data_IF_484751405401
#
_entry.id   IF_484751405401
#
_cell.length_a   1.000
_cell.length_b   1.000
_cell.length_c   1.000
_cell.angle_alpha   90.00
_cell.angle_beta   90.00
_cell.angle_gamma   90.00
#
_symmetry.space_group_name_H-M   'P 1'
#
loop_
_entity.id
_entity.type
_entity.pdbx_description
1 polymer ?
#
# COMPACT_ATOMS: atom_id res chain seq x y z
N UNK A 1 -3.71 39.11 9.28
CA UNK A 1 -3.37 38.87 7.71
C UNK A 1 -4.70 37.83 7.53
N UNK A 2 -5.42 37.78 6.35
CA UNK A 2 -5.87 37.13 5.74
C UNK A 2 -5.08 35.96 5.26
N UNK A 3 -5.01 34.52 5.61
CA UNK A 3 -4.27 33.55 5.29
C UNK A 3 -5.37 32.93 3.76
N UNK A 4 -4.34 33.16 2.49
CA UNK A 4 -5.18 33.22 1.90
C UNK A 4 -5.06 31.67 1.18
N UNK A 5 -6.19 31.42 1.42
CA UNK A 5 -6.83 29.23 1.26
C UNK A 5 -5.92 29.00 0.23
N UNK A 6 -5.84 30.00 -0.77
CA UNK A 6 -5.49 29.02 -1.94
C UNK A 6 -4.18 29.08 -2.42
N UNK A 7 -3.50 29.77 -1.61
CA UNK A 7 -1.75 29.66 -1.63
C UNK A 7 -1.53 28.77 -0.76
N UNK A 8 -2.64 28.42 0.56
CA UNK A 8 -1.90 27.09 1.53
C UNK A 8 -2.64 25.58 0.51
N UNK A 9 -3.41 25.79 0.65
CA UNK A 9 -4.07 24.81 -0.41
C UNK A 9 -2.82 24.46 -1.86
N UNK A 10 -2.61 25.40 -2.60
CA UNK A 10 -1.60 24.68 -3.14
C UNK A 10 -0.14 24.68 -2.64
N UNK A 11 0.17 24.93 -1.91
CA UNK A 11 1.26 24.65 -1.23
C UNK A 11 0.97 23.31 -0.64
N UNK A 12 -0.24 22.95 0.40
CA UNK A 12 -0.35 21.88 0.57
C UNK A 12 0.06 20.42 -0.66
N UNK A 13 -0.39 20.34 -1.63
CA UNK A 13 -0.83 20.22 -2.75
C UNK A 13 0.59 19.88 -4.09
N UNK A 14 1.45 20.85 -3.44
CA UNK A 14 3.15 20.91 -4.15
C UNK A 14 3.49 20.04 -3.53
N UNK A 15 3.32 19.57 -1.78
CA UNK A 15 4.12 18.69 -0.55
C UNK A 15 3.69 17.07 -0.78
N UNK A 16 2.08 16.99 -0.91
CA UNK A 16 1.72 15.91 -1.56
C UNK A 16 2.11 15.45 -2.57
N UNK A 17 2.35 15.90 -3.43
CA UNK A 17 3.26 15.25 -5.19
C UNK A 17 4.48 15.52 -4.89
N UNK A 18 5.31 16.28 -3.95
CA UNK A 18 6.72 15.80 -3.58
C UNK A 18 6.72 14.57 -2.67
N UNK A 19 5.68 14.28 -1.54
CA UNK A 19 6.09 13.52 -0.99
C UNK A 19 5.73 12.19 -1.50
N UNK A 20 4.78 11.76 -2.57
CA UNK A 20 4.44 10.63 -3.49
C UNK A 20 5.48 9.95 -4.35
N UNK A 21 6.18 11.51 -4.66
CA UNK A 21 7.59 10.59 -5.68
C UNK A 21 8.59 10.10 -4.67
N UNK A 22 9.19 10.72 -3.46
CA UNK A 22 9.87 10.12 -2.69
C UNK A 22 9.52 9.13 -2.57
N UNK A 23 8.02 8.81 -1.82
CA UNK A 23 8.00 7.60 -1.75
C UNK A 23 7.81 6.56 -3.00
N UNK A 24 7.57 6.75 -3.94
CA UNK A 24 7.69 6.11 -5.19
C UNK A 24 9.09 5.70 -5.36
N UNK A 25 10.03 6.67 -5.24
CA UNK A 25 11.35 6.37 -5.31
C UNK A 25 11.99 5.90 -4.44
N UNK A 26 11.42 5.51 -2.50
CA UNK A 26 11.89 4.32 -1.89
C UNK A 26 11.57 2.94 -2.15
N UNK A 27 10.45 2.79 -2.95
CA UNK A 27 9.84 1.88 -3.20
C UNK A 27 10.41 1.33 -4.07
N UNK A 28 11.03 2.25 -5.75
CA UNK A 28 11.83 1.58 -6.62
C UNK A 28 13.03 1.04 -6.23
N UNK A 29 14.00 1.99 -5.09
CA UNK A 29 15.08 1.70 -4.59
C UNK A 29 15.34 0.23 -3.63
N UNK A 30 14.37 -0.47 -3.01
CA UNK A 30 13.66 -1.44 -2.26
C UNK A 30 13.70 -2.43 -3.38
N UNK A 31 12.66 -2.08 -4.61
CA UNK A 31 12.68 -3.28 -5.54
C UNK A 31 14.19 -3.32 -6.69
N UNK A 32 15.14 -2.40 -6.76
CA UNK A 32 15.66 -2.65 -7.37
C UNK A 32 17.25 -3.42 -6.76
N UNK A 33 17.08 -2.82 -5.20
CA UNK A 33 17.92 -3.93 -4.64
C UNK A 33 17.93 -5.11 -4.29
N UNK A 34 16.63 -5.50 -4.10
CA UNK A 34 16.27 -7.09 -3.98
C UNK A 34 16.13 -7.49 -4.98
N UNK A 35 15.82 -7.11 -6.70
CA UNK A 35 15.95 -7.72 -7.56
C UNK A 35 17.22 -8.24 -8.02
N UNK A 36 17.41 -7.14 -8.51
CA UNK A 36 18.91 -6.68 -9.13
C UNK A 36 20.42 -6.54 -8.67
N UNK A 37 20.52 -6.23 -7.17
CA UNK A 37 21.54 -6.35 -6.61
C UNK A 37 21.24 -7.30 -5.83
N UNK A 38 20.95 -8.52 -5.10
CA UNK A 38 20.28 -9.52 -4.80
C UNK A 38 20.84 -9.17 -3.37
N UNK A 39 20.73 -8.33 -2.64
CA UNK A 39 21.14 -7.30 -1.50
C UNK A 39 20.07 -8.32 -0.36
N UNK A 40 20.52 -8.59 0.90
CA UNK A 40 19.79 -8.42 1.88
C UNK A 40 18.68 -7.77 2.24
N UNK A 41 17.67 -8.31 3.24
CA UNK A 41 16.48 -7.45 3.30
C UNK A 41 17.46 -6.02 4.52
N UNK A 42 18.41 -6.54 5.16
CA UNK A 42 19.11 -5.91 5.86
C UNK A 42 19.61 -4.52 5.94
N UNK A 43 20.28 -4.41 4.47
CA UNK A 43 20.52 -3.66 3.87
C UNK A 43 19.71 -2.27 2.86
N UNK A 44 18.46 -2.94 3.47
CA UNK A 44 17.27 -2.67 2.97
C UNK A 44 16.37 -1.63 3.96
N UNK A 45 17.39 -1.10 5.23
CA UNK A 45 16.55 -0.97 6.57
C UNK A 45 15.95 0.59 6.39
N UNK A 46 16.42 1.58 5.48
CA UNK A 46 16.26 2.51 5.58
C UNK A 46 14.61 2.86 4.56
N UNK A 47 14.66 1.93 3.63
CA UNK A 47 13.57 1.58 2.45
C UNK A 47 12.31 0.75 3.32
N UNK A 48 13.07 0.04 4.30
CA UNK A 48 11.68 -0.91 4.93
C UNK A 48 11.04 -0.30 5.63
N UNK A 49 11.89 0.60 6.67
CA UNK A 49 11.68 2.28 7.76
C UNK A 49 10.23 2.72 7.03
N UNK A 50 11.01 3.56 6.03
CA UNK A 50 9.84 4.32 5.29
C UNK A 50 8.38 3.82 4.56
N UNK A 51 8.70 2.57 4.04
CA UNK A 51 7.56 1.78 3.91
C UNK A 51 6.65 1.55 5.28
N UNK A 52 7.44 1.35 5.96
CA UNK A 52 6.03 1.10 6.88
C UNK A 52 5.36 2.15 7.95
N UNK A 53 6.46 3.26 8.36
CA UNK A 53 6.35 4.21 8.66
C UNK A 53 5.31 5.11 7.91
N UNK A 54 5.34 5.24 7.19
CA UNK A 54 4.48 6.25 6.13
C UNK A 54 3.16 5.76 6.39
N UNK A 55 2.71 4.47 6.00
CA UNK A 55 1.32 4.53 6.52
C UNK A 55 0.51 4.14 7.23
N UNK A 56 1.50 3.70 8.78
CA UNK A 56 0.75 3.83 9.85
C UNK A 56 0.95 5.53 10.19
N UNK A 57 1.54 6.40 9.88
CA UNK A 57 1.84 7.87 10.50
C UNK A 57 0.41 8.62 9.51
N UNK A 58 0.22 7.79 8.61
CA UNK A 58 -1.22 8.17 7.49
C UNK A 58 -2.46 7.59 8.52
N UNK A 59 -2.11 6.79 8.87
CA UNK A 59 -3.32 5.97 9.58
C UNK A 59 -3.37 6.39 10.60
N UNK A 60 -2.62 6.87 11.91
CA UNK A 60 -2.96 7.87 12.62
C UNK A 60 -3.37 8.95 12.49
N UNK A 61 -2.91 9.47 11.66
CA UNK A 61 -3.65 11.26 11.65
C UNK A 61 -4.17 11.11 10.80
N UNK A 62 -5.29 10.42 10.22
CA UNK A 62 -6.33 10.25 9.18
C UNK A 62 -7.43 9.58 10.50
N UNK A 63 -6.84 9.24 11.76
CA UNK A 63 -8.07 8.93 12.69
C UNK A 63 -7.92 10.08 13.51
N UNK A 64 -6.85 10.99 13.88
CA UNK A 64 -6.93 12.39 14.65
C UNK A 64 -7.62 13.26 13.91
N UNK A 65 -7.78 13.74 12.56
CA UNK A 65 -8.36 14.47 11.83
C UNK A 65 -9.68 13.84 11.27
N UNK A 66 -10.64 12.60 12.05
CA UNK A 66 -11.47 12.29 12.06
C UNK A 66 -11.81 12.19 9.93
N UNK A 67 -11.00 12.28 9.02
CA UNK A 67 -11.04 12.07 8.10
C UNK A 67 -10.90 10.51 7.24
N UNK A 68 -11.90 10.30 6.34
CA UNK A 68 -11.31 8.67 5.95
C UNK A 68 -10.74 8.90 4.40
N UNK A 69 -8.66 8.88 4.25
CA UNK A 69 -8.25 9.32 3.64
C UNK A 69 -8.30 8.63 1.96
N UNK A 70 -9.52 7.64 2.08
CA UNK A 70 -9.92 6.73 1.01
C UNK A 70 -11.24 6.25 1.03
N UNK A 71 -12.03 7.37 0.42
CA UNK A 71 -13.37 6.45 0.24
C UNK A 71 -13.01 5.02 -0.29
N UNK A 72 -13.76 3.64 1.05
CA UNK A 72 -13.27 2.52 0.40
C UNK A 72 -13.93 2.26 -0.89
N UNK A 73 -13.42 2.23 -1.89
CA UNK A 73 -13.83 2.03 -3.33
C UNK A 73 -14.08 0.58 -3.43
N UNK A 74 -15.59 0.04 -3.12
CA UNK A 74 -15.99 -1.16 -3.75
C UNK A 74 -14.85 -1.87 -4.76
N UNK A 75 -14.72 -2.98 -4.06
CA UNK A 75 -13.36 -3.80 -4.91
C UNK A 75 -14.15 -4.38 -6.33
N UNK A 76 -13.22 -3.61 -7.39
CA UNK A 76 -13.62 -3.72 -8.90
C UNK A 76 -13.18 -5.19 -9.50
N UNK A 77 -14.03 -6.70 -9.51
CA UNK A 77 -13.68 -7.73 -9.87
C UNK A 77 -12.45 -7.78 -10.42
N UNK A 78 -12.71 -7.05 -11.47
CA UNK A 78 -11.51 -6.56 -12.89
C UNK A 78 -10.28 -6.53 -12.17
N UNK A 79 -10.28 -5.55 -11.46
CA UNK A 79 -9.21 -4.79 -10.79
C UNK A 79 -8.30 -6.06 -10.01
N UNK A 80 -9.26 -6.59 -9.28
CA UNK A 80 -8.59 -7.56 -8.11
C UNK A 80 -8.22 -8.49 -8.87
N UNK A 81 -8.74 -8.83 -9.84
CA UNK A 81 -8.29 -10.48 -10.86
C UNK A 81 -6.72 -9.80 -11.27
N UNK A 82 -7.31 -8.61 -11.96
CA UNK A 82 -5.77 -8.04 -12.83
C UNK A 82 -4.48 -8.03 -11.62
N UNK A 83 -4.81 -7.17 -10.48
CA UNK A 83 -3.78 -7.00 -9.28
C UNK A 83 -3.44 -8.41 -8.78
N UNK A 84 -4.17 -9.40 -8.79
CA UNK A 84 -3.77 -10.83 -8.67
C UNK A 84 -3.08 -11.42 -9.57
N UNK A 85 -2.92 -11.51 -10.78
CA UNK A 85 -1.93 -12.05 -11.76
C UNK A 85 -1.20 -11.77 -11.46
N UNK A 86 -1.31 -9.85 -11.64
CA UNK A 86 0.06 -9.51 -11.57
C UNK A 86 0.78 -9.43 -10.38
N UNK A 87 0.39 -9.60 -9.28
CA UNK A 87 1.13 -9.95 -7.84
C UNK A 87 1.47 -11.59 -8.00
N UNK A 88 0.89 -12.31 -8.87
CA UNK A 88 1.51 -14.00 -9.18
C UNK A 88 2.78 -14.14 -10.08
N UNK A 89 2.67 -13.00 -10.94
CA UNK A 89 3.50 -13.01 -12.23
C UNK A 89 4.80 -12.55 -12.01
N UNK A 90 4.79 -11.00 -10.35
CA UNK A 90 6.23 -10.67 -10.02
C UNK A 90 6.55 -11.55 -8.85
N UNK A 91 5.81 -12.23 -8.25
CA UNK A 91 6.50 -13.01 -7.44
C UNK A 91 6.91 -14.38 -7.79
N UNK A 92 6.21 -15.26 -8.90
CA UNK A 92 7.16 -16.15 -10.14
C UNK A 92 8.00 -15.56 -10.43
N UNK A 93 8.16 -14.35 -11.56
CA UNK A 93 9.76 -13.92 -11.67
C UNK A 93 10.90 -13.66 -10.27
N UNK A 94 10.17 -13.08 -9.05
CA UNK A 94 11.53 -13.00 -8.19
C UNK A 94 11.50 -14.39 -8.02
N UNK A 95 10.90 -15.11 -7.70
CA UNK A 95 11.46 -17.05 -7.41
C UNK A 95 12.16 -17.07 -8.30
N UNK A 96 12.45 -17.39 -9.48
CA UNK A 96 13.05 -17.78 -10.86
C UNK A 96 14.11 -17.04 -10.74
N UNK A 97 14.10 -15.58 -10.25
CA UNK A 97 15.35 -15.19 -10.05
C UNK A 97 16.27 -15.37 -8.92
N UNK A 98 15.37 -15.79 -7.97
CA UNK A 98 16.36 -16.20 -6.57
C UNK A 98 16.46 -17.68 -6.52
N UNK A 99 16.16 -18.34 -7.69
CA UNK A 99 16.59 -20.04 -7.16
C UNK A 99 16.73 -20.66 -8.43
N UNK A 100 17.40 -21.52 -8.15
CA UNK A 100 18.16 -22.46 -9.13
C UNK A 100 17.07 -23.78 -8.74
N UNK A 101 15.59 -23.70 -8.22
CA UNK A 101 14.96 -25.03 -7.89
C UNK A 101 13.97 -25.30 -8.99
N UNK A 102 14.83 -26.95 -8.98
CA UNK A 102 14.10 -28.13 -10.11
C UNK A 102 12.59 -28.30 -9.38
N UNK A 103 12.55 -28.20 -8.95
CA UNK A 103 11.29 -28.64 -7.96
C UNK A 103 10.19 -27.82 -8.52
N UNK A 104 8.93 -27.84 -8.96
CA UNK A 104 7.48 -27.29 -9.23
C UNK A 104 6.59 -27.06 -7.91
N UNK A 105 6.99 -28.16 -7.10
CA UNK A 105 6.01 -28.20 -5.46
C UNK A 105 6.37 -26.91 -4.64
N UNK A 106 7.58 -26.18 -4.93
CA UNK A 106 7.82 -25.19 -4.30
C UNK A 106 7.19 -23.71 -4.35
N UNK A 107 7.08 -23.79 -6.23
CA UNK A 107 6.31 -22.96 -6.39
C UNK A 107 4.94 -23.25 -6.37
N UNK A 108 4.58 -24.21 -6.10
CA UNK A 108 2.82 -23.76 -5.84
C UNK A 108 2.79 -23.26 -4.48
N UNK A 109 3.55 -24.17 -3.31
CA UNK A 109 3.39 -23.53 -2.28
C UNK A 109 3.44 -21.82 -1.65
N UNK A 110 4.56 -21.27 -2.51
CA UNK A 110 4.49 -19.74 -2.71
C UNK A 110 3.28 -19.16 -3.03
N UNK A 111 2.78 -19.35 -4.65
CA UNK A 111 1.89 -18.78 -4.82
C UNK A 111 0.75 -18.99 -4.20
N UNK A 112 0.51 -20.36 -3.47
CA UNK A 112 -0.40 -20.46 -2.83
C UNK A 112 -0.77 -19.35 -1.87
N UNK A 113 0.43 -19.36 -0.77
CA UNK A 113 0.76 -18.11 0.58
C UNK A 113 0.76 -16.75 0.27
N UNK A 114 0.71 -16.81 -1.40
CA UNK A 114 0.56 -15.35 -2.19
C UNK A 114 -0.94 -15.10 -2.22
N UNK A 115 -1.74 -15.90 -2.86
CA UNK A 115 -2.82 -15.74 -2.85
C UNK A 115 -3.78 -15.40 -1.41
N UNK A 116 -3.40 -16.41 -0.39
CA UNK A 116 -4.17 -16.37 0.80
C UNK A 116 -3.76 -15.14 1.61
N UNK A 117 -2.31 -14.41 1.43
CA UNK A 117 -2.37 -13.45 2.01
C UNK A 117 -3.03 -11.94 1.37
N UNK A 118 -2.77 -12.31 0.04
CA UNK A 118 -3.57 -10.94 -0.68
C UNK A 118 -4.54 -10.77 -0.32
N UNK A 119 -5.87 -12.28 -1.00
CA UNK A 119 -7.00 -12.02 0.09
C UNK A 119 -7.26 -11.65 1.47
N UNK A 120 -6.36 -12.40 2.04
CA UNK A 120 -6.51 -11.37 3.94
C UNK A 120 -6.18 -10.03 3.88
N UNK A 121 -5.47 -9.23 3.01
CA UNK A 121 -5.08 -7.99 2.79
C UNK A 121 -6.25 -7.22 2.07
N UNK A 122 -6.46 -7.99 1.39
CA UNK A 122 -8.22 -7.31 0.48
C UNK A 122 -9.25 -7.01 1.48
N UNK A 123 -8.94 -7.93 1.98
CA UNK A 123 -10.72 -8.42 2.51
C UNK A 123 -10.53 -7.59 3.88
N UNK A 124 -9.55 -7.46 4.42
CA UNK A 124 -9.14 -6.60 5.60
C UNK A 124 -9.32 -5.47 5.48
N UNK A 125 -8.82 -4.88 4.36
CA UNK A 125 -8.79 -3.75 3.81
C UNK A 125 -9.97 -2.84 3.55
N UNK A 126 -10.87 -3.59 2.84
CA UNK A 126 -12.00 -3.38 2.81
C UNK A 126 -13.31 -3.32 4.10
N UNK A 127 -12.43 -4.44 4.75
CA UNK A 127 -13.92 -4.42 5.97
C UNK A 127 -13.58 -3.35 6.64
N UNK A 128 -11.84 -3.23 7.03
CA UNK A 128 -12.03 -1.91 8.15
C UNK A 128 -12.42 -0.76 7.75
N UNK A 129 -12.19 -0.48 6.29
CA UNK A 129 -12.19 0.50 6.03
C UNK A 129 -13.77 1.17 5.77
N UNK A 130 -14.55 0.06 5.70
CA UNK A 130 -16.29 -0.15 5.33
C UNK A 130 -16.89 0.47 6.83
N UNK A 131 -16.38 -0.38 7.78
CA UNK A 131 -16.65 -0.43 9.54
C UNK A 131 -16.11 1.31 9.71
N UNK A 132 -15.70 1.61 9.09
CA UNK A 132 -15.06 3.10 9.26
C UNK A 132 -15.52 4.30 8.74
N UNK A 133 -16.09 4.33 7.56
CA UNK A 133 -16.68 4.74 6.52
C UNK A 133 -18.73 4.97 7.49
N UNK A 134 -19.09 3.83 7.41
CA UNK A 134 -19.82 3.30 8.52
C UNK A 134 -19.88 4.29 9.84
N UNK A 135 -19.24 4.56 10.48
CA UNK A 135 -19.25 5.09 11.73
C UNK A 135 -19.25 6.56 11.63
N UNK A 136 -18.30 6.94 10.77
CA UNK A 136 -18.18 8.20 10.49
C UNK A 136 -19.63 9.27 9.53
N UNK A 137 -20.20 8.22 9.00
CA UNK A 137 -21.37 8.45 8.40
C UNK A 137 -22.52 8.69 9.33
N UNK A 138 -22.54 7.57 10.38
CA UNK A 138 -23.08 7.97 11.49
C UNK A 138 -23.39 8.90 12.51
N UNK A 139 -21.58 9.40 12.83
CA UNK A 139 -21.39 10.65 13.37
C UNK A 139 -21.80 11.75 13.18
N UNK A 140 -21.64 12.28 11.92
CA UNK A 140 -22.04 13.04 11.18
C UNK A 140 -23.83 13.55 10.77
N UNK A 141 -24.74 12.22 10.50
CA UNK A 141 -26.00 12.17 10.73
C UNK A 141 -26.46 12.19 12.43
N UNK A 142 -25.94 12.20 13.24
CA UNK A 142 -26.15 12.57 14.37
C UNK A 142 -26.00 13.53 15.15
N UNK A 143 -25.28 14.75 14.17
CA UNK A 143 -24.93 16.43 14.92
C UNK A 143 -25.85 16.67 14.04
N UNK A 144 -26.47 16.51 13.06
CA UNK A 144 -27.73 17.59 12.24
C UNK A 144 -29.51 16.92 12.92
#
# INVERSE_FOLDING_TARGET
>A
MIKDERIEQARNKIWAEMMQILYFIAVLSFVVKILFLQQSLQDCTLEYVILILTPIYQMIRARQMGVVLNVVAKPNPKRLVASLVGGMVAVGICFAMQTEAKQPAEIFTMLGTFVVVFLVVQFGMYRMGKRRQEKLEKEYDDED
#
